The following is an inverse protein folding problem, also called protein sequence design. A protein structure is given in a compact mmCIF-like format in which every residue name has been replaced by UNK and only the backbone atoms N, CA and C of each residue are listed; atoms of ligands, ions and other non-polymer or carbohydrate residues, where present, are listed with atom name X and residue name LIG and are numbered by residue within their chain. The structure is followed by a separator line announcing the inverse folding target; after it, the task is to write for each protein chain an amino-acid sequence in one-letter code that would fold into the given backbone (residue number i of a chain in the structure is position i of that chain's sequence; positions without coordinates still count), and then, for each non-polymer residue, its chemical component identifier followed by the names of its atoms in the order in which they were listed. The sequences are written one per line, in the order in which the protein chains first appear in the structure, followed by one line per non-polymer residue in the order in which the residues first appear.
data_IF_615659491115
#
_entry.id   IF_615659491115
#
_cell.length_a   1.000
_cell.length_b   1.000
_cell.length_c   1.000
_cell.angle_alpha   90.00
_cell.angle_beta   90.00
_cell.angle_gamma   90.00
#
_symmetry.space_group_name_H-M   'P 1'
#
loop_
_entity.id
_entity.type
_entity.pdbx_description
1 polymer ?
#
# COMPACT_ATOMS: atom_id res chain seq x y z
N UNK A 1 9.68 6.68 -18.70
CA UNK A 1 9.36 7.88 -18.74
C UNK A 1 8.83 7.64 -17.51
N UNK A 2 8.10 8.64 -16.82
CA UNK A 2 7.30 8.81 -15.46
C UNK A 2 5.80 8.96 -15.90
N UNK A 3 5.15 8.24 -15.60
CA UNK A 3 3.71 8.62 -15.68
C UNK A 3 3.12 9.64 -15.60
N UNK A 4 3.36 10.38 -14.60
CA UNK A 4 2.98 11.86 -14.67
C UNK A 4 3.80 12.44 -15.49
N UNK A 5 4.42 12.66 -15.81
CA UNK A 5 5.21 13.34 -16.44
C UNK A 5 4.88 13.18 -17.83
N UNK A 6 3.58 12.29 -18.24
CA UNK A 6 3.37 11.86 -19.91
C UNK A 6 1.59 12.75 -19.34
N UNK A 7 1.09 12.03 -18.37
CA UNK A 7 -0.05 12.36 -18.24
C UNK A 7 -0.41 13.57 -17.38
N UNK A 8 0.23 13.89 -16.62
CA UNK A 8 0.10 15.09 -15.30
C UNK A 8 -0.89 15.11 -14.63
N UNK A 9 -0.67 13.43 -14.14
CA UNK A 9 -1.31 12.58 -13.56
C UNK A 9 -1.07 11.43 -12.53
N UNK A 10 -1.05 10.94 -11.78
CA UNK A 10 -0.63 9.48 -10.87
C UNK A 10 -1.78 8.74 -11.33
N UNK A 11 -0.76 7.40 -11.41
CA UNK A 11 -1.65 6.12 -11.87
C UNK A 11 -2.12 5.16 -10.13
N UNK A 12 -2.81 4.66 -9.22
CA UNK A 12 -2.22 4.49 -8.43
C UNK A 12 -2.68 2.56 -8.74
N UNK A 13 -2.58 2.34 -9.99
CA UNK A 13 -2.46 1.41 -10.20
C UNK A 13 -1.67 0.67 -11.06
N UNK A 14 -0.67 -0.20 -9.91
CA UNK A 14 0.54 -0.89 -10.21
C UNK A 14 0.81 -1.42 -11.42
N UNK A 15 -0.10 -2.61 -12.06
CA UNK A 15 -0.24 -2.90 -13.32
C UNK A 15 -0.02 -1.95 -14.14
N UNK A 16 -0.39 -0.94 -14.09
CA UNK A 16 -0.83 -0.30 -15.44
C UNK A 16 0.73 0.74 -15.40
N UNK A 17 1.36 1.12 -14.04
CA UNK A 17 2.84 1.40 -14.07
C UNK A 17 3.62 0.18 -14.76
N UNK A 18 3.40 -0.76 -15.06
CA UNK A 18 4.15 -2.20 -15.29
C UNK A 18 4.97 -2.38 -14.33
N UNK A 19 4.85 -2.55 -13.08
CA UNK A 19 4.78 -3.04 -11.97
C UNK A 19 3.69 -4.48 -11.68
N UNK A 20 4.10 -5.53 -11.64
CA UNK A 20 3.31 -6.76 -11.25
C UNK A 20 3.80 -7.06 -9.90
N UNK A 21 3.04 -7.62 -9.28
CA UNK A 21 2.92 -8.01 -8.19
C UNK A 21 2.79 -9.08 -7.94
N UNK A 22 3.76 -10.03 -7.87
CA UNK A 22 3.93 -11.48 -7.89
C UNK A 22 2.96 -12.00 -6.76
N UNK A 23 2.12 -13.03 -7.23
CA UNK A 23 1.31 -14.53 -6.22
C UNK A 23 2.66 -14.76 -5.49
N UNK A 24 2.39 -14.74 -4.37
CA UNK A 24 3.13 -15.66 -3.15
C UNK A 24 3.47 -14.02 -2.36
N UNK A 25 3.27 -13.15 -2.32
CA UNK A 25 3.97 -11.73 -1.66
C UNK A 25 3.36 -12.27 -0.30
N UNK A 26 4.36 -11.45 0.66
CA UNK A 26 4.03 -11.51 2.18
C UNK A 26 3.28 -10.30 2.72
N UNK A 27 3.57 -8.76 1.91
CA UNK A 27 2.98 -8.11 1.85
C UNK A 27 1.67 -7.48 1.54
N UNK A 28 0.85 -6.56 2.00
CA UNK A 28 -0.02 -5.66 1.30
C UNK A 28 0.17 -4.89 0.69
N UNK A 29 0.11 -4.38 -0.80
CA UNK A 29 0.41 -3.30 -1.04
C UNK A 29 -0.81 -1.99 -1.42
N UNK A 30 -0.99 -0.79 -1.04
CA UNK A 30 -1.93 -0.09 -1.00
C UNK A 30 -1.91 1.28 -1.54
N UNK A 31 -2.47 1.38 -2.77
CA UNK A 31 -2.29 3.15 -3.09
C UNK A 31 -4.19 3.53 -3.36
N UNK A 32 -4.83 2.78 -2.91
CA UNK A 32 -6.10 3.21 -2.40
C UNK A 32 -7.22 1.93 -1.60
N UNK A 33 -8.11 2.43 -1.91
CA UNK A 33 -9.30 1.45 -0.75
C UNK A 33 -9.87 0.16 -2.09
N UNK A 34 -9.97 0.76 -3.05
CA UNK A 34 -11.01 -0.37 -3.83
C UNK A 34 -11.00 0.21 -5.65
N UNK A 35 -10.74 -0.39 -6.41
CA UNK A 35 -10.75 -2.21 -6.28
C UNK A 35 -9.95 -2.71 -5.84
N UNK A 36 -10.25 -3.88 -4.75
CA UNK A 36 -9.07 -4.47 -4.43
C UNK A 36 -8.73 -6.06 -4.90
N UNK A 37 -7.34 -6.49 -5.43
CA UNK A 37 -7.07 -7.85 -5.34
C UNK A 37 -6.70 -8.53 -4.07
N UNK A 38 -7.53 -9.48 -3.42
CA UNK A 38 -7.72 -9.77 -1.85
C UNK A 38 -6.58 -10.94 -2.01
N UNK A 39 -6.53 -11.68 -2.83
CA UNK A 39 -6.05 -12.72 -2.69
C UNK A 39 -5.42 -13.69 -1.94
N UNK A 40 -6.60 -14.06 -0.95
CA UNK A 40 -7.16 -15.07 -0.39
C UNK A 40 -7.44 -16.40 -0.37
N UNK A 41 -7.88 -16.51 -1.85
CA UNK A 41 -8.48 -17.62 -2.46
C UNK A 41 -8.00 -18.06 -3.35
N UNK A 42 -7.53 -19.58 -3.39
CA UNK A 42 -6.70 -20.30 -4.63
C UNK A 42 -7.51 -20.42 -6.03
N UNK A 43 -6.74 -19.74 -6.85
CA UNK A 43 -7.00 -19.95 -8.76
C UNK A 43 -8.19 -18.64 -8.95
N UNK A 44 -8.23 -17.92 -7.61
CA UNK A 44 -9.16 -16.38 -8.25
C UNK A 44 -8.17 -15.51 -9.31
N UNK A 45 -9.04 -15.42 -9.90
CA UNK A 45 -8.62 -14.31 -11.20
C UNK A 45 -7.71 -12.89 -11.02
N UNK A 46 -6.98 -12.39 -11.67
CA UNK A 46 -6.38 -11.00 -11.12
C UNK A 46 -7.32 -10.12 -10.96
N UNK A 47 -7.51 -8.83 -10.35
CA UNK A 47 -8.12 -7.65 -10.28
C UNK A 47 -7.32 -7.07 -11.26
N UNK A 48 -7.53 -6.25 -12.45
CA UNK A 48 -7.14 -5.69 -13.54
C UNK A 48 -7.09 -4.52 -12.72
N UNK A 49 -7.80 -3.58 -12.56
CA UNK A 49 -7.81 -2.18 -12.24
C UNK A 49 -7.39 -2.01 -10.72
N UNK A 50 -7.14 -3.07 -9.61
CA UNK A 50 -6.60 -3.21 -8.44
C UNK A 50 -5.70 -1.89 -7.94
N UNK A 51 -6.45 -1.01 -7.23
CA UNK A 51 -5.63 -0.11 -6.83
C UNK A 51 -4.24 -0.42 -4.95
N UNK A 52 -5.08 -1.63 -4.68
CA UNK A 52 -4.68 -2.14 -3.87
C UNK A 52 -4.73 -3.84 -4.03
N UNK A 53 -3.69 -4.56 -3.57
CA UNK A 53 -3.53 -5.89 -3.69
C UNK A 53 -2.65 -6.95 -2.28
N UNK A 54 -3.65 -7.28 -1.62
CA UNK A 54 -3.71 -7.99 -0.47
C UNK A 54 -2.73 -9.39 -0.19
N UNK A 55 -1.80 -9.63 0.96
CA UNK A 55 -0.86 -10.32 1.11
C UNK A 55 -1.83 -11.84 0.66
N UNK A 56 -0.68 -12.58 -0.04
CA UNK A 56 -1.10 -14.01 -0.71
C UNK A 56 -1.29 -15.02 0.09
N UNK A 57 -2.46 -14.87 0.88
CA UNK A 57 -2.67 -15.80 1.61
C UNK A 57 -3.01 -17.15 1.14
N UNK A 58 -3.55 -17.30 0.27
CA UNK A 58 -4.05 -18.23 -0.80
C UNK A 58 -2.64 -19.15 -1.24
N UNK A 59 -1.33 -18.81 -1.36
CA UNK A 59 -0.41 -19.26 -1.23
C UNK A 59 0.44 -19.54 -0.08
N UNK A 60 0.39 -19.06 0.47
CA UNK A 60 0.98 -18.90 2.47
C UNK A 60 -0.56 -18.79 3.23
N UNK A 61 -0.84 -20.21 3.40
CA UNK A 61 -1.76 -20.29 4.40
C UNK A 61 -1.59 -19.70 6.12
N UNK A 62 -0.01 -19.63 6.48
CA UNK A 62 0.10 -19.35 7.62
C UNK A 62 -0.18 -17.63 8.16
N UNK A 63 -0.21 -16.86 6.73
CA UNK A 63 -0.34 -15.27 7.07
C UNK A 63 -1.27 -14.99 7.19
N UNK A 64 -1.88 -14.06 7.57
CA UNK A 64 -3.03 -13.32 7.57
C UNK A 64 -3.38 -11.99 6.77
N UNK A 65 -4.90 -12.16 6.50
CA UNK A 65 -5.35 -11.28 5.29
C UNK A 65 -4.94 -9.57 5.99
N UNK A 66 -4.51 -8.72 5.56
CA UNK A 66 -4.52 -7.54 5.61
C UNK A 66 -5.61 -7.01 4.79
N UNK A 67 -6.52 -5.90 5.40
CA UNK A 67 -7.34 -5.59 4.56
C UNK A 67 -7.17 -3.54 5.03
N UNK A 68 -7.73 -3.05 4.40
CA UNK A 68 -7.72 -1.15 4.33
C UNK A 68 -8.08 -1.08 5.82
N UNK A 69 -8.99 -1.62 6.73
CA UNK A 69 -9.64 -1.06 7.67
C UNK A 69 -9.14 -1.53 8.81
N UNK A 70 -7.65 -2.53 8.70
CA UNK A 70 -6.72 -3.43 9.77
C UNK A 70 -5.84 -2.06 10.20
N UNK A 71 -5.46 -1.10 8.95
CA UNK A 71 -4.87 0.08 9.19
C UNK A 71 -4.89 1.02 10.14
N UNK A 72 -3.86 1.16 10.90
CA UNK A 72 -3.72 2.44 12.14
C UNK A 72 -4.45 3.84 11.44
N UNK A 73 -5.44 4.52 12.28
CA UNK A 73 -6.40 5.89 11.48
C UNK A 73 -5.16 6.92 11.22
N UNK A 74 -4.58 7.21 11.51
CA UNK A 74 -2.95 7.93 11.24
C UNK A 74 -2.54 7.29 9.36
N UNK A 75 -2.40 6.00 9.51
CA UNK A 75 -2.26 5.59 8.09
C UNK A 75 -3.09 5.91 7.39
N UNK A 76 -4.54 5.22 7.43
CA UNK A 76 -5.41 5.09 6.49
C UNK A 76 -5.94 6.62 6.21
N UNK A 77 -5.80 7.97 6.22
CA UNK A 77 -6.25 8.75 6.78
C UNK A 77 -5.04 9.61 5.44
N UNK A 78 -3.72 8.63 5.45
CA UNK A 78 -2.74 9.34 4.32
C UNK A 78 -2.95 8.72 2.71
N UNK A 79 -2.81 7.13 3.25
CA UNK A 79 -3.02 6.60 1.79
C UNK A 79 -3.66 6.52 0.96
N UNK A 80 -3.65 6.86 -0.17
CA UNK A 80 -4.45 7.30 -1.20
C UNK A 80 -4.20 8.27 -2.39
N UNK A 81 -4.88 8.82 -3.47
CA UNK A 81 -4.45 10.30 -3.98
C UNK A 81 -5.44 11.28 -3.26
N UNK A 82 -5.06 12.53 -3.25
CA UNK A 82 -5.44 13.51 -2.61
C UNK A 82 -5.35 14.64 -3.43
N UNK A 83 -6.27 15.76 -3.34
CA UNK A 83 -6.11 16.70 -4.46
C UNK A 83 -7.07 16.48 -5.57
N UNK A 84 -6.78 17.48 -6.54
CA UNK A 84 -7.07 16.91 -8.23
C UNK A 84 -5.59 17.32 -9.12
N UNK A 85 -5.40 16.55 -10.41
CA UNK A 85 -4.51 16.48 -11.13
C UNK A 85 -4.57 17.75 -12.03
N UNK A 86 -3.24 18.82 -12.01
CA UNK A 86 -2.07 18.03 -11.70
C UNK A 86 -1.45 18.41 -10.47
N UNK A 87 -2.61 19.07 -9.28
CA UNK A 87 -1.86 19.97 -8.22
C UNK A 87 -1.96 18.36 -7.11
N UNK A 88 -2.38 17.20 -7.61
CA UNK A 88 -2.75 16.24 -6.65
C UNK A 88 -1.07 15.20 -5.78
N UNK A 89 -1.70 14.49 -4.75
CA UNK A 89 -0.35 13.76 -4.55
C UNK A 89 -1.38 12.53 -4.44
N UNK A 90 -0.10 11.48 -4.13
CA UNK A 90 -0.33 10.06 -3.94
C UNK A 90 0.44 9.56 -2.65
N UNK A 91 -0.19 8.53 -1.95
CA UNK A 91 0.94 8.04 -0.83
C UNK A 91 0.04 6.63 -1.09
N UNK A 92 0.95 5.71 -1.16
CA UNK A 92 0.89 4.41 -0.91
C UNK A 92 1.61 3.64 0.45
N UNK A 93 1.06 2.71 0.75
CA UNK A 93 1.55 1.63 2.19
C UNK A 93 1.97 0.89 1.22
N UNK A 94 2.88 0.16 2.05
CA UNK A 94 3.26 -1.42 1.88
C UNK A 94 3.10 -1.98 3.62
N UNK A 95 2.80 -3.27 3.91
CA UNK A 95 1.99 -3.64 4.81
C UNK A 95 2.44 -4.87 4.91
N UNK A 96 2.47 -5.76 6.19
CA UNK A 96 2.75 -6.87 6.80
C UNK A 96 2.31 -7.44 8.02
N UNK A 97 2.62 -8.33 8.47
CA UNK A 97 2.64 -8.61 9.80
C UNK A 97 3.56 -10.04 9.82
N UNK A 98 4.90 -9.37 9.94
CA UNK A 98 6.21 -10.26 9.47
C UNK A 98 6.54 -10.85 10.76
N UNK A 99 6.17 -10.73 11.80
CA UNK A 99 6.34 -11.62 13.52
C UNK A 99 5.75 -12.63 13.63
N UNK A 100 4.35 -12.02 13.13
CA UNK A 100 3.03 -12.94 13.19
C UNK A 100 2.72 -13.04 14.17
N UNK A 101 2.35 -11.92 15.00
CA UNK A 101 2.15 -11.29 16.23
C UNK A 101 0.70 -10.31 15.78
N UNK A 102 0.36 -9.54 16.84
CA UNK A 102 -0.83 -8.71 17.01
C UNK A 102 -0.95 -7.65 16.13
N UNK A 103 0.26 -6.93 15.92
CA UNK A 103 0.84 -5.47 15.41
C UNK A 103 0.59 -5.76 13.80
N UNK A 104 1.19 -4.77 12.96
CA UNK A 104 1.40 -4.61 11.64
C UNK A 104 2.98 -3.70 11.47
N UNK A 105 3.72 -3.90 10.58
CA UNK A 105 4.70 -3.59 10.14
C UNK A 105 4.35 -2.58 8.57
N UNK A 106 4.11 -1.09 9.12
CA UNK A 106 3.83 -0.52 7.90
C UNK A 106 4.55 0.63 7.50
N UNK A 107 4.86 0.61 6.06
CA UNK A 107 5.64 1.49 5.70
C UNK A 107 4.86 2.54 4.42
N UNK A 108 4.86 3.76 4.71
CA UNK A 108 4.76 4.73 3.14
C UNK A 108 5.68 5.31 2.63
N UNK A 109 4.91 5.86 0.94
CA UNK A 109 5.78 6.87 0.52
C UNK A 109 5.00 7.75 -0.42
N UNK A 110 5.03 8.56 -0.08
CA UNK A 110 4.28 9.92 -0.88
C UNK A 110 4.79 10.95 -1.63
N UNK A 111 4.34 11.59 -2.34
CA UNK A 111 4.74 12.42 -3.04
C UNK A 111 4.43 13.96 -2.51
N UNK A 112 3.61 14.13 -1.37
CA UNK A 112 3.36 15.28 -0.65
C UNK A 112 4.44 14.53 0.64
N UNK A 113 4.30 15.95 1.63
CA UNK A 113 4.45 15.81 3.60
C UNK A 113 3.56 14.73 3.90
N UNK A 114 3.93 13.90 4.20
CA UNK A 114 3.27 13.15 5.48
C UNK A 114 3.93 13.41 7.34
N UNK A 115 2.39 12.79 7.84
CA UNK A 115 2.89 12.90 9.07
C UNK A 115 3.19 11.49 9.78
N UNK A 116 4.41 11.50 10.35
CA UNK A 116 4.65 10.84 10.95
C UNK A 116 4.37 9.72 12.23
N UNK A 117 4.20 8.66 13.06
CA UNK A 117 3.83 8.42 14.30
C UNK A 117 3.84 9.58 15.67
N UNK A 118 4.74 10.23 15.44
CA UNK A 118 5.19 10.90 16.66
C UNK A 118 4.90 12.60 16.50
N UNK A 119 4.11 12.49 15.29
CA UNK A 119 3.59 13.71 14.19
C UNK A 119 4.37 14.94 13.88
N UNK A 120 5.84 14.17 13.74
CA UNK A 120 6.85 15.02 12.68
C UNK A 120 6.61 15.10 11.35
N UNK A 121 7.07 15.72 10.36
CA UNK A 121 6.71 15.72 8.78
C UNK A 121 7.65 14.99 8.53
N UNK A 122 7.65 14.21 7.16
CA UNK A 122 8.38 13.00 6.71
C UNK A 122 8.33 13.61 5.04
N UNK A 123 9.46 14.33 4.20
CA UNK A 123 9.46 15.03 3.31
C UNK A 123 8.79 14.17 2.01
N UNK A 124 8.24 14.61 0.90
CA UNK A 124 8.07 13.85 -0.16
C UNK A 124 9.50 12.63 -0.46
N UNK A 125 9.21 11.75 -1.14
CA UNK A 125 9.63 10.56 -1.49
C UNK A 125 10.34 9.79 -0.49
N UNK A 126 10.60 10.57 1.32
CA UNK A 126 11.28 9.98 1.87
C UNK A 126 10.71 8.73 2.15
N UNK A 127 10.93 7.26 2.50
CA UNK A 127 10.52 6.08 2.66
C UNK A 127 9.83 5.99 4.43
N UNK A 128 8.78 6.48 5.10
CA UNK A 128 8.37 6.47 6.19
C UNK A 128 7.75 4.82 7.10
N UNK A 129 9.04 4.62 8.01
CA UNK A 129 8.63 3.32 8.55
C UNK A 129 7.64 3.90 9.98
N UNK A 130 6.28 3.74 9.76
CA UNK A 130 5.21 4.19 10.20
C UNK A 130 5.31 3.23 12.11
N UNK A 131 5.47 2.60 11.80
CA UNK A 131 4.76 0.76 12.73
C UNK A 131 6.12 -0.25 12.80
N UNK A 132 6.72 -0.73 13.32
CA UNK A 132 7.76 -2.07 13.62
C UNK A 132 7.54 -2.27 14.68
N UNK A 133 7.15 -3.53 14.55
CA UNK A 133 6.84 -4.51 15.56
C UNK A 133 7.35 -5.45 16.02
N UNK A 134 8.62 -5.61 14.73
CA UNK A 134 9.48 -6.60 14.80
C UNK A 134 10.37 -6.98 16.49
N UNK A 135 9.88 -8.11 16.90
CA UNK A 135 10.63 -8.46 18.22
C UNK A 135 11.72 -9.18 17.74
N UNK A 136 12.93 -8.84 18.34
CA UNK A 136 14.18 -9.51 18.49
C UNK A 136 14.33 -10.75 19.19
#
# INVERSE_FOLDING_TARGET
MTHYAEHDAYEPVFAKLNHDIPRGNHFAFLAGVEPADARDAAGAAAVEDAVAVGVDVATNPELKAIKFGDLPVLVAKQVGLSGECPECAITAACVANLDRDGDLDVWLISSKELTGPDGQPVEPGEPLHFMNDLKD
#
